data_IF_993475467900
#
_entry.id   IF_993475467900
#
_cell.length_a   1.000
_cell.length_b   1.000
_cell.length_c   1.000
_cell.angle_alpha   90.00
_cell.angle_beta   90.00
_cell.angle_gamma   90.00
#
_symmetry.space_group_name_H-M   'P 1'
#
loop_
_entity.id
_entity.type
_entity.pdbx_description
1 polymer ?
#
# COMPACT_ATOMS: atom_id res chain seq x y z
N UNK A 1 -6.62 -10.04 -19.03
CA UNK A 1 -5.98 -11.17 -18.70
C UNK A 1 -5.94 -11.54 -17.34
N UNK A 2 -6.41 -13.29 -16.94
CA UNK A 2 -5.85 -13.40 -14.98
C UNK A 2 -4.63 -13.34 -15.92
N UNK A 3 -3.62 -12.83 -14.85
CA UNK A 3 -2.35 -12.96 -14.19
C UNK A 3 -2.57 -14.42 -12.98
N UNK A 4 -1.94 -15.44 -13.48
CA UNK A 4 -2.02 -16.51 -12.24
C UNK A 4 0.10 -16.70 -11.83
N UNK A 5 0.00 -16.71 -10.51
CA UNK A 5 1.06 -16.93 -10.54
C UNK A 5 1.54 -18.24 -10.78
N UNK A 6 2.50 -18.71 -11.76
CA UNK A 6 2.20 -20.22 -12.31
C UNK A 6 3.11 -21.08 -11.12
N UNK A 7 3.94 -20.79 -10.30
CA UNK A 7 4.40 -21.82 -9.81
C UNK A 7 3.62 -21.78 -8.33
N UNK A 8 2.43 -20.52 -7.99
CA UNK A 8 1.26 -21.11 -7.32
C UNK A 8 0.65 -22.45 -7.86
N UNK A 9 -0.07 -22.24 -8.96
CA UNK A 9 -0.31 -23.14 -9.58
C UNK A 9 0.42 -24.48 -10.16
N UNK A 10 1.48 -24.83 -10.33
CA UNK A 10 2.47 -26.02 -10.44
C UNK A 10 2.62 -26.62 -8.90
N UNK A 11 2.16 -26.20 -7.99
CA UNK A 11 2.70 -26.46 -6.31
C UNK A 11 1.28 -26.84 -6.19
N UNK A 12 0.04 -26.09 -6.36
CA UNK A 12 -1.63 -26.93 -6.08
C UNK A 12 -1.94 -28.09 -7.19
N UNK A 13 -1.06 -28.36 -8.33
CA UNK A 13 -0.65 -29.27 -9.26
C UNK A 13 0.03 -30.48 -8.88
N UNK A 14 0.74 -29.93 -8.20
CA UNK A 14 1.67 -31.11 -7.62
C UNK A 14 1.50 -31.42 -6.38
N UNK A 15 0.29 -31.07 -5.49
CA UNK A 15 -0.58 -31.58 -4.61
C UNK A 15 -1.60 -32.30 -4.69
N UNK A 16 -1.99 -32.37 -5.92
CA UNK A 16 -2.78 -33.14 -6.35
C UNK A 16 -4.60 -32.15 -6.56
N UNK A 17 -4.34 -30.87 -6.39
CA UNK A 17 -5.38 -30.40 -7.02
C UNK A 17 -6.30 -30.40 -8.44
N UNK A 18 -7.37 -29.90 -8.42
CA UNK A 18 -7.88 -30.07 -9.83
C UNK A 18 -7.36 -29.27 -10.93
N UNK A 19 -7.33 -28.72 -12.22
CA UNK A 19 -6.58 -27.87 -12.60
C UNK A 19 -7.34 -26.55 -12.76
N UNK A 20 -8.95 -26.36 -12.68
CA UNK A 20 -9.92 -25.55 -12.60
C UNK A 20 -9.69 -24.68 -11.57
N UNK A 21 -9.08 -25.61 -10.12
CA UNK A 21 -9.57 -25.06 -8.93
C UNK A 21 -7.79 -24.50 -8.78
N UNK A 22 -7.08 -25.13 -9.48
CA UNK A 22 -5.83 -24.49 -9.30
C UNK A 22 -5.94 -23.54 -9.57
N UNK A 23 -5.81 -23.02 -10.79
CA UNK A 23 -5.82 -21.80 -11.69
C UNK A 23 -7.19 -21.02 -10.81
N UNK A 24 -8.14 -21.17 -10.50
CA UNK A 24 -8.82 -20.26 -9.92
C UNK A 24 -7.90 -19.85 -8.65
N UNK A 25 -7.41 -20.53 -7.90
CA UNK A 25 -6.50 -20.23 -6.55
C UNK A 25 -5.45 -19.37 -7.09
N UNK A 26 -4.71 -19.97 -7.69
CA UNK A 26 -3.50 -18.91 -8.30
C UNK A 26 -3.74 -17.52 -8.60
N UNK A 27 -4.94 -17.55 -9.43
CA UNK A 27 -5.22 -16.80 -9.59
C UNK A 27 -5.69 -15.26 -8.61
N UNK A 28 -6.51 -15.90 -7.79
CA UNK A 28 -7.35 -15.00 -6.59
C UNK A 28 -5.98 -14.41 -5.76
N UNK A 29 -4.97 -15.35 -5.32
CA UNK A 29 -3.79 -15.05 -4.99
C UNK A 29 -3.07 -13.60 -6.09
N UNK A 30 -3.22 -13.70 -7.35
CA UNK A 30 -2.18 -12.78 -7.71
C UNK A 30 -3.03 -11.76 -7.91
N UNK A 31 -4.03 -11.76 -8.10
CA UNK A 31 -5.49 -10.42 -7.78
C UNK A 31 -4.75 -9.66 -6.80
N UNK A 32 -4.70 -10.45 -5.49
CA UNK A 32 -4.45 -10.03 -4.16
C UNK A 32 -3.04 -9.08 -4.46
N UNK A 33 -2.01 -9.77 -5.03
CA UNK A 33 -0.82 -9.06 -5.20
C UNK A 33 -0.57 -7.76 -5.83
N UNK A 34 -1.78 -7.55 -6.82
CA UNK A 34 -1.61 -6.40 -7.61
C UNK A 34 -2.26 -5.45 -6.81
N UNK A 35 -3.49 -5.90 -6.26
CA UNK A 35 -3.93 -4.70 -4.92
C UNK A 35 -3.22 -4.53 -4.26
N UNK A 36 -2.25 -5.30 -3.44
CA UNK A 36 -1.43 -4.26 -2.65
C UNK A 36 -0.55 -3.61 -2.99
N UNK A 37 -0.15 -4.13 -4.55
CA UNK A 37 1.04 -3.42 -5.11
C UNK A 37 0.46 -1.81 -5.09
N UNK A 38 -0.66 -1.91 -5.58
CA UNK A 38 -1.30 -0.81 -6.01
C UNK A 38 -1.53 0.07 -4.32
N UNK A 39 -2.29 -0.59 -3.28
CA UNK A 39 -2.50 -0.07 -2.36
C UNK A 39 -0.83 0.37 -1.29
N UNK A 40 0.15 -0.40 -1.69
CA UNK A 40 1.26 0.28 -1.29
C UNK A 40 2.25 1.68 -2.15
N UNK A 41 1.47 1.66 -3.84
CA UNK A 41 2.14 2.85 -4.34
C UNK A 41 1.22 3.71 -3.79
N UNK A 42 -0.04 3.85 -3.38
CA UNK A 42 -0.96 4.94 -2.81
C UNK A 42 -0.61 5.42 -1.07
N UNK A 43 -0.19 4.39 -0.68
CA UNK A 43 0.38 4.90 1.03
C UNK A 43 1.99 5.47 1.03
N UNK A 44 2.58 5.49 -0.12
CA UNK A 44 3.95 6.09 0.12
C UNK A 44 3.50 8.03 0.17
N UNK A 45 2.64 8.01 -1.13
CA UNK A 45 2.61 9.54 -1.21
C UNK A 45 1.57 10.18 0.38
N UNK A 46 0.75 9.60 0.23
CA UNK A 46 0.18 10.07 1.74
C UNK A 46 1.06 9.89 2.92
N UNK A 47 1.41 9.00 3.00
CA UNK A 47 2.64 9.38 4.18
C UNK A 47 3.62 10.76 3.79
N UNK A 48 3.99 11.01 2.96
CA UNK A 48 4.39 12.10 2.18
C UNK A 48 4.04 13.80 2.96
N UNK A 49 3.20 13.55 2.50
CA UNK A 49 1.72 14.50 2.41
C UNK A 49 1.51 14.63 3.91
N UNK A 50 1.23 13.69 4.86
CA UNK A 50 0.74 13.77 5.73
C UNK A 50 1.95 14.31 6.97
N UNK A 51 2.73 13.60 6.64
CA UNK A 51 4.29 14.22 7.27
C UNK A 51 4.45 16.02 6.70
N UNK A 52 4.32 16.24 5.66
CA UNK A 52 4.63 17.54 5.25
C UNK A 52 3.35 18.57 6.15
N UNK A 53 1.88 18.07 6.21
CA UNK A 53 1.26 18.56 6.65
C UNK A 53 1.44 18.87 8.10
N UNK A 54 1.74 17.87 8.91
CA UNK A 54 1.53 18.15 10.31
C UNK A 54 3.08 19.11 10.29
N UNK A 55 4.34 19.06 9.77
CA UNK A 55 5.90 19.94 9.72
C UNK A 55 4.82 21.57 9.66
N UNK A 56 4.20 21.50 8.83
CA UNK A 56 3.68 22.75 8.45
C UNK A 56 3.31 23.88 9.50
N UNK A 57 2.24 22.10 9.95
CA UNK A 57 1.15 23.13 11.30
C UNK A 57 1.78 23.68 12.33
N UNK A 58 3.01 22.62 12.91
CA UNK A 58 4.14 22.62 13.62
C UNK A 58 4.53 24.11 13.18
N UNK A 59 5.58 24.06 12.08
CA UNK A 59 5.95 25.74 12.14
C UNK A 59 4.90 26.67 12.08
N UNK A 60 4.15 26.84 11.33
CA UNK A 60 3.13 27.65 11.92
C UNK A 60 2.51 28.21 13.60
N UNK A 61 2.38 27.60 14.03
CA UNK A 61 2.15 27.71 15.36
C UNK A 61 3.81 27.74 16.23
N UNK A 62 4.34 27.68 15.85
CA UNK A 62 5.84 28.01 16.41
C UNK A 62 5.95 29.38 16.15
N UNK A 63 5.50 29.84 14.93
CA UNK A 63 5.55 31.21 14.50
C UNK A 63 5.07 31.76 14.98
N UNK A 64 3.69 31.68 15.19
CA UNK A 64 2.61 32.39 16.40
C UNK A 64 3.43 32.88 17.26
N UNK A 65 3.73 31.42 17.91
CA UNK A 65 4.11 31.68 19.67
C UNK A 65 5.50 32.42 19.71
N UNK A 66 6.08 32.79 18.85
CA UNK A 66 7.55 33.69 18.85
C UNK A 66 7.08 34.89 18.33
N UNK A 67 5.90 35.23 17.67
CA UNK A 67 5.15 36.65 17.57
C UNK A 67 4.88 37.01 18.20
N UNK A 68 4.01 36.68 18.97
CA UNK A 68 2.94 36.72 20.66
C UNK A 68 4.42 36.84 21.85
N UNK A 69 4.99 35.80 22.08
CA UNK A 69 6.10 36.42 23.01
C UNK A 69 7.14 37.42 22.74
N UNK A 70 7.37 37.74 21.27
CA UNK A 70 8.26 38.93 20.91
C UNK A 70 7.46 40.14 20.71
N UNK A 71 6.04 40.35 21.10
CA UNK A 71 4.98 41.57 20.95
C UNK A 71 4.92 41.84 22.91
N UNK A 72 4.66 40.75 23.67
CA UNK A 72 4.30 41.38 24.89
C UNK A 72 5.67 41.31 25.73
#
# INVERSE_FOLDING_TARGET
>A
MTTMIAEVYDAFKSAGADDDKALAAASAIADYQRDIAELKGDVKPIKWIVGFNLAFSVTVLFLIVRVVATAA
#
